data_IF_820214695869
#
_entry.id   IF_820214695869
#
_cell.length_a   1.000
_cell.length_b   1.000
_cell.length_c   1.000
_cell.angle_alpha   90.00
_cell.angle_beta   90.00
_cell.angle_gamma   90.00
#
_symmetry.space_group_name_H-M   'P 1'
#
loop_
_entity.id
_entity.type
_entity.pdbx_description
1 polymer ?
#
# COMPACT_ATOMS: atom_id res chain seq x y z
N UNK A 1 21.98 -25.32 66.11
CA UNK A 1 21.67 -26.31 65.34
C UNK A 1 21.17 -26.07 64.14
N UNK A 2 22.26 -26.17 62.96
CA UNK A 2 21.70 -26.68 61.92
C UNK A 2 20.83 -28.17 61.55
N UNK A 3 19.57 -27.74 60.65
CA UNK A 3 18.81 -28.71 59.82
C UNK A 3 18.73 -28.55 58.52
N UNK A 4 19.74 -29.23 57.74
CA UNK A 4 19.99 -29.73 56.52
C UNK A 4 18.58 -30.42 56.22
N UNK A 5 17.84 -30.44 54.81
CA UNK A 5 17.06 -31.31 54.36
C UNK A 5 16.50 -30.56 53.27
N UNK A 6 16.44 -31.47 51.66
CA UNK A 6 17.08 -31.75 51.13
C UNK A 6 16.72 -31.46 49.66
N UNK A 7 17.66 -31.16 48.86
CA UNK A 7 17.69 -31.10 47.22
C UNK A 7 16.38 -32.37 46.71
N UNK A 8 14.96 -31.61 45.94
CA UNK A 8 14.28 -32.53 45.05
C UNK A 8 15.05 -32.84 43.90
N UNK A 9 15.25 -33.60 42.81
CA UNK A 9 15.77 -33.17 41.75
C UNK A 9 14.51 -33.95 41.02
N UNK A 10 14.21 -32.81 39.82
CA UNK A 10 12.77 -32.76 39.37
C UNK A 10 13.49 -33.72 37.58
N UNK A 11 12.55 -34.64 37.45
CA UNK A 11 12.99 -35.44 36.29
C UNK A 11 12.79 -34.70 35.05
N UNK A 12 13.96 -34.81 34.40
CA UNK A 12 13.80 -34.44 32.53
C UNK A 12 13.03 -34.74 32.14
N UNK A 13 11.71 -34.23 31.70
CA UNK A 13 10.65 -34.38 30.49
C UNK A 13 11.77 -33.50 29.03
N UNK A 14 12.24 -35.32 28.41
CA UNK A 14 12.02 -34.62 26.59
C UNK A 14 11.11 -34.46 26.50
N UNK A 15 11.27 -33.24 25.71
CA UNK A 15 10.16 -32.06 25.10
C UNK A 15 10.50 -32.84 23.51
N UNK A 16 9.21 -33.62 22.74
CA UNK A 16 9.88 -34.25 21.52
C UNK A 16 10.05 -32.63 20.64
N UNK A 17 11.12 -32.51 19.95
CA UNK A 17 11.52 -31.28 18.67
C UNK A 17 10.49 -32.08 18.30
N UNK A 18 9.31 -30.60 17.98
CA UNK A 18 8.49 -30.41 16.46
C UNK A 18 9.64 -29.90 15.72
N UNK A 19 10.07 -30.41 14.67
CA UNK A 19 10.23 -30.18 13.75
C UNK A 19 9.87 -28.87 13.12
N UNK A 20 9.87 -27.57 12.85
CA UNK A 20 8.80 -26.87 11.67
C UNK A 20 9.78 -26.91 10.88
N UNK A 21 9.53 -27.62 9.88
CA UNK A 21 9.99 -27.27 8.07
C UNK A 21 9.63 -25.65 7.80
N UNK A 22 10.55 -25.53 8.02
CA UNK A 22 11.16 -24.28 7.34
C UNK A 22 10.53 -24.20 5.49
N UNK A 23 9.28 -23.40 5.55
CA UNK A 23 8.99 -22.78 4.07
C UNK A 23 9.73 -22.20 3.65
N UNK A 24 10.90 -22.02 2.83
CA UNK A 24 12.11 -20.91 2.54
C UNK A 24 11.14 -20.91 1.12
N UNK A 25 10.13 -19.72 0.93
CA UNK A 25 9.79 -19.10 -0.20
C UNK A 25 10.94 -19.43 -1.16
N UNK A 26 11.73 -19.90 -1.56
CA UNK A 26 12.16 -19.88 -2.91
C UNK A 26 12.40 -19.21 -3.98
N UNK A 27 12.96 -17.51 -4.10
CA UNK A 27 13.04 -16.48 -5.17
C UNK A 27 13.17 -17.34 -5.82
N UNK A 28 12.49 -17.62 -7.45
CA UNK A 28 12.41 -18.64 -8.81
C UNK A 28 13.05 -17.38 -9.38
N UNK A 29 14.22 -17.89 -9.31
CA UNK A 29 15.55 -17.82 -10.41
C UNK A 29 15.18 -17.86 -11.77
N UNK A 30 14.57 -17.00 -12.53
CA UNK A 30 14.15 -16.75 -14.30
C UNK A 30 14.98 -17.11 -14.97
N UNK A 31 16.12 -18.15 -15.19
CA UNK A 31 17.22 -18.76 -15.65
C UNK A 31 16.38 -19.16 -16.50
N UNK A 32 16.62 -18.04 -17.80
CA UNK A 32 16.84 -18.35 -19.50
C UNK A 32 17.66 -19.32 -19.64
N UNK A 33 16.78 -20.18 -20.23
CA UNK A 33 17.22 -22.01 -20.73
C UNK A 33 17.17 -21.60 -22.21
N UNK A 34 18.67 -21.77 -23.17
CA UNK A 34 18.79 -21.40 -24.07
C UNK A 34 17.79 -23.22 -24.95
N UNK A 35 16.85 -22.86 -25.51
CA UNK A 35 16.23 -23.63 -26.32
C UNK A 35 17.42 -24.63 -27.70
N UNK A 36 18.06 -25.23 -27.19
CA UNK A 36 18.63 -26.36 -28.43
C UNK A 36 17.55 -26.75 -29.41
N UNK A 37 17.50 -26.75 -30.33
CA UNK A 37 16.76 -26.71 -31.57
C UNK A 37 17.15 -28.04 -32.20
N UNK A 38 16.70 -29.02 -32.22
CA UNK A 38 16.90 -30.65 -32.82
C UNK A 38 17.25 -30.78 -34.36
N UNK A 39 18.03 -31.38 -34.85
CA UNK A 39 18.69 -31.29 -36.17
C UNK A 39 17.53 -31.38 -37.16
N UNK A 40 17.21 -31.05 -38.32
CA UNK A 40 16.00 -31.16 -39.43
C UNK A 40 16.51 -32.01 -40.29
N UNK A 41 15.86 -32.97 -40.11
CA UNK A 41 15.12 -34.53 -41.09
C UNK A 41 14.62 -34.16 -41.68
N UNK A 42 15.05 -33.71 -43.42
CA UNK A 42 14.63 -33.59 -44.59
C UNK A 42 13.71 -34.46 -44.60
N UNK A 43 12.13 -34.24 -44.36
CA UNK A 43 11.31 -35.36 -45.51
C UNK A 43 10.30 -34.50 -46.03
N UNK A 44 10.76 -34.29 -47.62
CA UNK A 44 10.27 -34.57 -48.73
C UNK A 44 9.68 -35.13 -49.20
N UNK A 45 7.70 -35.30 -49.04
CA UNK A 45 6.90 -35.88 -49.59
C UNK A 45 5.73 -34.72 -49.33
N UNK A 46 4.98 -35.12 -50.50
CA UNK A 46 3.98 -34.48 -51.83
C UNK A 46 3.94 -33.24 -51.71
N UNK A 47 4.32 -32.93 -52.80
CA UNK A 47 3.81 -32.55 -53.78
C UNK A 47 2.22 -32.85 -54.74
N UNK A 48 1.37 -32.34 -53.93
CA UNK A 48 0.50 -32.74 -54.29
C UNK A 48 -1.06 -31.79 -54.39
N UNK A 49 -1.43 -31.12 -55.23
CA UNK A 49 -2.52 -30.27 -55.56
C UNK A 49 -3.14 -29.46 -54.67
N UNK A 50 -2.09 -28.72 -53.66
CA UNK A 50 -3.06 -27.59 -53.32
C UNK A 50 -3.41 -26.70 -54.32
N UNK A 51 -4.44 -26.96 -55.32
CA UNK A 51 -4.58 -25.64 -55.95
C UNK A 51 -5.35 -24.08 -55.26
N UNK A 52 -4.27 -23.39 -55.44
CA UNK A 52 -4.27 -22.02 -54.78
C UNK A 52 -5.38 -21.10 -54.53
N UNK A 53 -6.11 -21.01 -53.88
CA UNK A 53 -7.36 -20.33 -53.74
C UNK A 53 -6.18 -18.39 -54.20
N UNK A 54 -7.98 -18.10 -55.16
CA UNK A 54 -7.51 -16.72 -55.44
C UNK A 54 -7.21 -15.87 -54.50
N UNK A 55 -5.99 -14.89 -54.25
CA UNK A 55 -5.89 -14.12 -53.54
C UNK A 55 -7.24 -13.45 -53.21
N UNK A 56 -8.10 -13.29 -52.20
CA UNK A 56 -9.05 -12.30 -51.77
C UNK A 56 -8.32 -10.80 -51.83
N UNK A 57 -8.92 -9.76 -52.73
CA UNK A 57 -8.91 -8.47 -53.02
C UNK A 57 -8.95 -7.62 -51.81
N UNK A 58 -7.92 -7.87 -50.88
CA UNK A 58 -7.83 -7.08 -49.83
C UNK A 58 -8.68 -5.67 -50.30
N UNK A 59 -9.57 -4.88 -50.16
CA UNK A 59 -9.96 -3.88 -50.09
C UNK A 59 -8.82 -2.88 -49.29
N UNK A 60 -8.47 -1.95 -49.52
CA UNK A 60 -8.05 -0.89 -48.75
C UNK A 60 -9.18 0.09 -48.20
N UNK A 61 -9.17 -0.17 -46.99
CA UNK A 61 -10.09 0.73 -46.36
C UNK A 61 -9.90 1.96 -45.58
N UNK A 62 -9.62 2.94 -46.72
CA UNK A 62 -9.09 4.16 -46.14
C UNK A 62 -10.27 5.03 -45.20
N UNK A 63 -9.11 5.73 -44.11
CA UNK A 63 -9.86 6.42 -43.29
C UNK A 63 -10.17 7.67 -43.47
N UNK A 64 -11.95 7.99 -43.47
CA UNK A 64 -11.92 9.28 -43.95
C UNK A 64 -11.43 10.45 -42.91
N UNK A 65 -11.16 11.67 -43.36
CA UNK A 65 -10.86 13.19 -42.99
C UNK A 65 -11.81 13.39 -41.56
N UNK A 66 -12.92 13.28 -42.14
CA UNK A 66 -14.34 13.31 -41.43
C UNK A 66 -14.68 12.52 -40.55
N UNK A 67 -13.86 11.26 -40.54
CA UNK A 67 -14.42 10.37 -39.36
C UNK A 67 -13.12 10.91 -37.95
N UNK A 68 -12.37 11.20 -38.87
CA UNK A 68 -10.70 11.70 -37.46
C UNK A 68 -11.62 12.62 -36.77
N UNK A 69 -11.99 13.58 -37.71
CA UNK A 69 -12.47 15.51 -36.60
C UNK A 69 -13.82 14.76 -35.71
N UNK A 70 -15.08 13.79 -36.26
CA UNK A 70 -15.84 13.29 -35.63
C UNK A 70 -15.28 12.60 -34.33
N UNK A 71 -14.35 11.66 -34.60
CA UNK A 71 -13.86 10.77 -33.53
C UNK A 71 -12.96 11.76 -32.87
N UNK A 72 -12.57 13.10 -32.58
CA UNK A 72 -11.57 14.20 -32.19
C UNK A 72 -12.64 14.77 -31.42
N UNK A 73 -13.38 15.13 -31.68
CA UNK A 73 -14.79 15.75 -30.98
C UNK A 73 -15.47 15.13 -30.09
N UNK A 74 -15.37 13.98 -30.37
CA UNK A 74 -16.07 12.79 -29.14
C UNK A 74 -15.45 12.85 -27.81
N UNK A 75 -14.14 12.55 -28.83
CA UNK A 75 -12.96 12.30 -27.27
C UNK A 75 -12.79 13.54 -26.22
N UNK A 76 -12.60 14.99 -27.13
CA UNK A 76 -12.63 16.31 -26.63
C UNK A 76 -13.74 16.09 -25.68
N UNK A 77 -14.96 16.24 -25.73
CA UNK A 77 -16.39 15.86 -25.10
C UNK A 77 -15.88 14.81 -23.48
N UNK A 78 -15.85 14.05 -23.91
CA UNK A 78 -15.62 12.76 -23.10
C UNK A 78 -14.04 13.27 -21.91
N UNK A 79 -12.76 14.31 -22.55
CA UNK A 79 -11.69 14.31 -21.65
C UNK A 79 -12.39 15.35 -20.64
N UNK A 80 -12.92 16.26 -21.32
CA UNK A 80 -13.32 17.67 -20.19
C UNK A 80 -14.34 16.98 -18.98
N UNK A 81 -15.02 15.93 -19.12
CA UNK A 81 -15.70 15.04 -17.92
C UNK A 81 -14.77 14.40 -17.07
N UNK A 82 -13.99 13.89 -17.66
CA UNK A 82 -12.90 12.77 -17.47
C UNK A 82 -11.85 13.45 -16.29
N UNK A 83 -11.34 14.81 -16.13
CA UNK A 83 -10.54 15.57 -15.69
C UNK A 83 -10.88 15.77 -14.83
N UNK A 84 -12.10 16.76 -14.33
CA UNK A 84 -12.67 16.52 -12.77
C UNK A 84 -12.79 15.61 -11.70
N UNK A 85 -13.03 14.28 -12.56
CA UNK A 85 -13.52 13.12 -11.60
C UNK A 85 -11.80 12.72 -11.44
N UNK A 86 -11.39 12.85 -12.33
CA UNK A 86 -9.63 12.22 -11.92
C UNK A 86 -9.18 12.75 -10.44
N UNK A 87 -9.28 14.11 -10.82
CA UNK A 87 -8.57 14.83 -9.18
C UNK A 87 -9.02 14.58 -8.31
N UNK A 88 -10.50 14.44 -7.84
CA UNK A 88 -10.80 13.69 -6.80
C UNK A 88 -10.70 12.71 -6.25
N UNK A 89 -10.37 11.53 -6.90
CA UNK A 89 -9.93 9.86 -7.07
C UNK A 89 -8.78 9.99 -6.66
N UNK A 90 -8.19 11.17 -7.01
CA UNK A 90 -6.23 11.12 -6.71
C UNK A 90 -6.13 11.74 -5.30
N UNK A 91 -7.58 12.82 -4.73
CA UNK A 91 -6.99 13.39 -3.13
C UNK A 91 -7.54 12.49 -2.24
N UNK A 92 -8.27 11.66 -3.03
CA UNK A 92 -8.76 10.12 -2.02
C UNK A 92 -7.88 9.23 -1.70
N UNK A 93 -7.50 8.89 -2.93
CA UNK A 93 -6.00 7.70 -3.23
C UNK A 93 -4.96 8.14 -1.67
N UNK A 94 -4.49 9.27 -1.90
CA UNK A 94 -3.82 10.44 -1.02
C UNK A 94 -4.05 10.06 0.69
N UNK A 95 -5.27 10.54 0.75
CA UNK A 95 -5.82 10.27 1.73
C UNK A 95 -5.53 8.83 2.31
N UNK A 96 -6.16 7.45 1.63
CA UNK A 96 -6.02 6.72 2.45
C UNK A 96 -4.60 5.98 2.29
N UNK A 97 -3.97 6.86 1.99
CA UNK A 97 -2.24 6.55 2.25
C UNK A 97 -2.05 7.24 3.88
N UNK A 98 -2.39 8.43 3.93
CA UNK A 98 -2.00 9.49 4.84
C UNK A 98 -2.72 8.53 6.27
N UNK A 99 -4.47 7.86 5.87
CA UNK A 99 -4.60 7.20 6.73
C UNK A 99 -4.04 5.42 7.14
N UNK A 100 -3.55 4.80 6.49
CA UNK A 100 -2.36 3.96 6.48
C UNK A 100 -1.15 4.62 7.03
N UNK A 101 -0.27 5.47 7.15
CA UNK A 101 0.66 5.87 7.56
C UNK A 101 0.54 6.04 8.75
N UNK A 102 -0.77 6.34 9.49
CA UNK A 102 -1.59 7.40 11.10
C UNK A 102 -1.61 5.76 11.49
N UNK A 103 -2.08 5.02 11.20
CA UNK A 103 -2.30 3.43 11.81
C UNK A 103 -0.96 3.30 11.93
N UNK A 104 -0.03 2.98 11.09
CA UNK A 104 1.05 2.50 11.01
C UNK A 104 1.72 3.52 11.99
N UNK A 105 2.13 4.35 12.10
CA UNK A 105 2.67 4.99 13.72
C UNK A 105 2.37 4.95 14.84
N UNK A 106 0.82 4.57 15.00
CA UNK A 106 0.18 4.22 16.01
C UNK A 106 0.82 2.85 16.65
N UNK A 107 0.68 1.98 16.07
CA UNK A 107 1.24 0.40 16.05
C UNK A 107 2.85 0.51 16.49
N UNK A 108 3.29 1.54 15.79
CA UNK A 108 5.08 2.06 16.82
C UNK A 108 5.22 2.01 17.49
N UNK A 109 4.03 3.69 18.23
CA UNK A 109 4.01 3.98 19.50
C UNK A 109 3.48 2.93 20.53
N UNK A 110 2.55 2.26 20.21
CA UNK A 110 2.07 0.94 21.11
C UNK A 110 3.35 -0.16 20.94
N UNK A 111 3.96 -0.44 19.93
CA UNK A 111 5.26 -1.30 20.32
C UNK A 111 6.23 -0.99 21.40
N UNK A 112 6.73 0.24 20.76
CA UNK A 112 7.64 1.28 21.97
C UNK A 112 7.25 1.60 23.32
N UNK A 113 6.16 1.11 23.58
CA UNK A 113 5.27 1.17 24.91
C UNK A 113 5.46 0.03 25.53
N UNK A 114 5.54 -0.84 25.06
CA UNK A 114 5.46 -2.50 25.24
C UNK A 114 7.17 -2.64 25.82
N UNK A 115 8.00 -2.06 24.63
CA UNK A 115 9.58 -2.14 24.76
C UNK A 115 10.22 -0.90 26.33
N UNK A 116 9.30 0.48 26.20
CA UNK A 116 10.17 0.94 27.06
C UNK A 116 9.22 1.60 28.30
N UNK A 117 8.33 1.13 28.10
CA UNK A 117 7.04 1.26 29.27
C UNK A 117 6.52 2.81 29.40
N UNK A 118 7.00 3.65 28.28
CA UNK A 118 6.36 4.88 27.97
C UNK A 118 6.24 5.34 26.45
N UNK A 119 5.19 5.98 25.80
CA UNK A 119 5.41 6.21 24.60
C UNK A 119 6.54 7.51 24.07
N UNK A 120 6.90 7.63 23.26
CA UNK A 120 8.14 8.45 22.66
C UNK A 120 7.78 9.32 22.11
N UNK A 121 8.27 10.85 22.38
CA UNK A 121 8.36 12.40 21.90
C UNK A 121 9.07 12.47 20.69
N UNK A 122 9.72 11.63 20.51
CA UNK A 122 10.69 11.60 19.39
C UNK A 122 10.58 10.54 18.85
N UNK A 123 9.64 10.42 17.38
CA UNK A 123 9.48 9.40 16.59
C UNK A 123 10.16 10.08 14.95
N UNK A 124 11.22 11.02 15.06
CA UNK A 124 11.76 11.79 13.72
C UNK A 124 12.07 11.30 12.42
N UNK A 125 12.68 9.84 12.67
CA UNK A 125 13.02 9.20 11.78
C UNK A 125 12.00 8.45 11.04
N UNK A 126 10.68 7.65 12.36
CA UNK A 126 9.62 6.91 11.78
C UNK A 126 8.68 7.75 11.02
N UNK A 127 8.30 9.48 11.65
CA UNK A 127 7.34 10.57 10.70
C UNK A 127 8.43 10.71 9.52
N UNK A 128 9.41 10.66 9.39
CA UNK A 128 10.01 11.08 7.82
C UNK A 128 9.79 9.99 7.16
N UNK A 129 9.84 8.45 7.36
CA UNK A 129 9.71 7.84 6.62
C UNK A 129 7.93 7.84 6.14
N UNK A 130 6.97 7.88 7.14
CA UNK A 130 5.87 7.94 7.22
C UNK A 130 5.00 9.32 6.02
N UNK A 131 6.14 9.99 6.09
CA UNK A 131 5.82 11.22 4.91
C UNK A 131 5.24 11.44 3.50
N UNK A 132 4.77 11.62 3.24
CA UNK A 132 4.85 11.79 1.56
C UNK A 132 4.66 13.48 1.10
N UNK A 133 4.44 13.09 -0.07
CA UNK A 133 4.54 14.30 -1.08
C UNK A 133 3.24 15.43 -0.31
N UNK A 134 2.16 14.26 -0.16
CA UNK A 134 1.07 14.92 0.37
C UNK A 134 0.60 15.23 1.52
N UNK A 135 1.22 14.31 2.66
CA UNK A 135 0.97 14.40 4.38
C UNK A 135 2.42 14.83 4.71
N UNK A 136 2.47 15.93 6.16
CA UNK A 136 3.63 15.85 6.96
C UNK A 136 3.36 15.10 8.38
N UNK A 137 3.03 14.54 8.80
CA UNK A 137 3.05 13.84 9.91
C UNK A 137 3.78 14.56 11.54
N UNK A 138 2.80 14.54 12.37
CA UNK A 138 3.47 15.02 13.88
C UNK A 138 3.06 14.47 15.36
N UNK A 139 4.15 14.44 15.63
CA UNK A 139 3.45 13.30 17.16
C UNK A 139 3.56 14.51 18.62
N UNK A 140 2.54 14.46 19.02
CA UNK A 140 2.04 15.66 20.55
C UNK A 140 2.30 14.01 21.78
N UNK A 141 2.82 13.63 22.38
CA UNK A 141 3.15 12.92 23.38
C UNK A 141 2.45 13.98 24.84
N UNK A 142 1.93 13.56 25.78
CA UNK A 142 1.52 13.75 27.12
C UNK A 142 1.43 13.02 28.01
N UNK A 143 2.49 13.04 28.84
CA UNK A 143 2.93 12.28 29.77
C UNK A 143 2.27 12.50 31.05
N UNK A 144 2.08 11.96 31.87
CA UNK A 144 1.74 12.37 33.09
C UNK A 144 0.37 12.96 33.29
N UNK A 145 -0.40 13.24 32.64
CA UNK A 145 -1.33 13.65 32.18
C UNK A 145 -2.55 13.67 33.48
N UNK A 146 -3.44 14.89 34.17
CA UNK A 146 -3.84 14.82 35.25
C UNK A 146 -4.78 13.51 36.14
N UNK A 147 -4.66 12.55 34.93
CA UNK A 147 -5.55 11.34 35.44
C UNK A 147 -4.52 10.34 35.71
N UNK A 148 -3.18 10.80 35.47
CA UNK A 148 -1.80 9.63 35.79
C UNK A 148 -1.48 8.56 34.40
N UNK A 149 -2.49 8.73 33.60
CA UNK A 149 -1.77 7.66 32.10
C UNK A 149 -1.26 8.90 31.14
N UNK A 150 -0.06 8.23 30.70
CA UNK A 150 0.33 8.94 29.34
C UNK A 150 -0.37 8.90 27.82
N UNK A 151 -0.32 10.17 27.12
CA UNK A 151 -1.42 9.81 26.06
C UNK A 151 -0.80 10.38 24.80
N UNK A 152 -0.63 10.19 23.98
CA UNK A 152 -0.48 10.69 22.71
C UNK A 152 -1.33 10.96 21.28
N UNK A 153 -0.96 11.85 20.50
CA UNK A 153 -1.84 12.32 19.18
C UNK A 153 -0.98 12.66 18.26
N UNK A 154 -1.59 11.52 17.39
CA UNK A 154 -0.48 11.89 15.89
C UNK A 154 -1.48 12.68 14.91
N UNK A 155 -1.12 13.81 14.41
CA UNK A 155 -1.85 14.47 13.31
C UNK A 155 -1.39 14.07 12.19
N UNK A 156 -1.79 14.09 10.84
CA UNK A 156 -1.76 14.28 9.94
C UNK A 156 -2.31 15.23 9.19
N UNK A 157 -1.49 16.23 8.16
CA UNK A 157 -1.76 17.23 7.96
C UNK A 157 -1.38 17.34 6.32
N UNK A 158 -2.46 17.76 5.46
CA UNK A 158 -2.41 18.02 4.13
C UNK A 158 -0.94 19.07 3.91
N UNK A 159 -0.70 18.72 2.32
CA UNK A 159 0.53 19.51 2.28
C UNK A 159 -0.02 19.54 0.58
N UNK A 160 1.32 20.55 -0.35
CA UNK A 160 1.00 20.36 -1.28
C UNK A 160 -0.42 20.70 -2.10
N UNK A 161 -0.11 19.65 -3.41
CA UNK A 161 -1.66 19.29 -3.93
C UNK A 161 -2.77 18.91 -3.30
N UNK A 162 -2.63 18.54 -2.07
CA UNK A 162 -3.32 17.76 -1.20
C UNK A 162 -4.53 19.06 -0.37
N UNK A 163 -3.66 20.00 -0.35
CA UNK A 163 -4.36 21.31 0.62
C UNK A 163 -5.69 21.29 -0.50
N UNK A 164 -6.01 20.91 -1.96
CA UNK A 164 -7.02 21.38 -2.11
C UNK A 164 -8.23 20.22 -2.23
N UNK A 165 -7.91 19.48 -0.92
CA UNK A 165 -8.85 18.62 0.04
C UNK A 165 -9.36 19.22 0.97
N UNK A 166 -10.16 20.15 0.82
CA UNK A 166 -10.84 21.29 1.74
C UNK A 166 -11.53 20.73 3.12
N UNK A 167 -12.32 19.98 2.69
CA UNK A 167 -13.46 19.17 3.47
C UNK A 167 -12.52 17.86 4.79
N UNK A 168 -11.17 17.63 4.25
CA UNK A 168 -10.75 16.35 4.94
C UNK A 168 -8.80 16.87 4.95
N UNK A 169 -8.89 18.28 5.75
CA UNK A 169 -7.22 18.85 5.31
C UNK A 169 -6.14 18.45 6.23
N UNK A 170 -7.11 17.58 7.69
CA UNK A 170 -6.32 17.14 8.64
C UNK A 170 -6.78 16.41 9.80
N UNK A 171 -5.69 15.05 9.77
CA UNK A 171 -6.15 14.30 10.49
C UNK A 171 -5.60 13.39 11.82
N UNK A 172 -6.55 13.86 13.11
CA UNK A 172 -5.54 13.14 14.18
C UNK A 172 -6.36 11.65 14.37
N UNK A 173 -5.65 11.26 15.06
CA UNK A 173 -5.40 9.76 16.36
C UNK A 173 -4.70 9.33 17.06
N UNK A 174 -5.71 9.10 18.38
CA UNK A 174 -5.34 9.69 19.65
C UNK A 174 -4.76 7.62 19.86
N UNK A 175 -4.17 7.68 21.38
CA UNK A 175 -3.73 6.53 22.14
C UNK A 175 -5.02 5.70 22.47
N UNK A 176 -6.07 5.76 22.46
CA UNK A 176 -7.37 5.28 22.24
C UNK A 176 -7.67 4.82 21.00
N UNK A 177 -7.14 4.96 19.56
CA UNK A 177 -7.71 5.11 18.38
C UNK A 177 -9.26 6.15 18.32
N UNK A 178 -9.19 7.08 18.83
CA UNK A 178 -10.21 8.17 18.78
C UNK A 178 -9.32 8.74 17.41
N UNK A 179 -10.65 8.80 16.35
CA UNK A 179 -10.27 9.38 14.96
C UNK A 179 -10.99 10.52 15.02
N UNK A 180 -10.16 11.68 14.43
CA UNK A 180 -11.04 13.16 14.20
C UNK A 180 -10.26 13.27 13.03
N UNK A 181 -11.01 14.30 12.28
CA UNK A 181 -10.36 14.97 11.06
C UNK A 181 -11.49 15.97 10.76
N UNK A 182 -10.75 17.34 10.33
CA UNK A 182 -10.71 18.33 10.51
C UNK A 182 -10.68 19.21 8.96
N UNK A 183 -11.77 19.66 8.69
CA UNK A 183 -11.22 20.40 7.49
C UNK A 183 -10.80 22.20 7.35
N UNK A 184 -10.68 22.56 6.30
CA UNK A 184 -10.14 23.75 6.41
C UNK A 184 -10.29 24.84 7.28
N UNK A 185 -11.36 24.99 7.75
CA UNK A 185 -11.79 26.06 8.42
C UNK A 185 -11.62 25.55 10.43
N UNK A 186 -10.77 23.99 10.58
CA UNK A 186 -10.82 24.01 11.29
C UNK A 186 -12.33 23.15 12.22
N UNK A 187 -13.18 22.79 11.85
CA UNK A 187 -14.23 22.28 11.75
C UNK A 187 -14.30 20.11 11.96
N UNK A 188 -14.59 19.91 12.80
CA UNK A 188 -14.85 18.54 12.89
C UNK A 188 -15.56 17.67 11.40
N UNK A 189 -15.01 16.92 10.70
CA UNK A 189 -15.56 16.21 9.47
C UNK A 189 -15.33 14.95 9.86
N UNK A 190 -16.02 13.89 10.24
CA UNK A 190 -16.11 12.44 10.37
C UNK A 190 -15.95 11.56 8.79
N UNK A 191 -17.18 12.31 7.80
CA UNK A 191 -17.07 11.50 6.61
C UNK A 191 -15.47 11.46 6.18
N UNK A 192 -14.29 12.23 6.38
CA UNK A 192 -13.47 11.67 5.65
C UNK A 192 -12.46 10.58 6.44
N UNK A 193 -13.06 10.02 7.15
CA UNK A 193 -12.37 8.73 7.91
C UNK A 193 -12.85 7.40 6.63
N UNK A 194 -14.40 7.67 5.94
CA UNK A 194 -14.64 6.87 5.24
C UNK A 194 -13.85 6.61 4.44
N UNK A 195 -14.08 4.93 3.46
CA UNK A 195 -12.91 4.85 2.40
C UNK A 195 -13.55 4.93 0.95
#
# INVERSE_FOLDING_TARGET
>A
MTRHLPHRHLPHRHLAQRHLTQRHLSLSKIQKQPVTSPPLVAQKILSGMFKAKPPLKATSLGFNLIELMICLLIMAIIFLIAQANFNQLWLKSQRQQALQSLYSLAAIEHELLLRTGQYQQDLSSHLSQASTRSYQFEIAVKTKQSHGHDQFIINAMAINGQQKDTECLRFSLDSSNARQAFNSEGSLNMACWQP
#
